data_IF_954189780024
#
_entry.id   IF_954189780024
#
_cell.length_a   1.000
_cell.length_b   1.000
_cell.length_c   1.000
_cell.angle_alpha   90.00
_cell.angle_beta   90.00
_cell.angle_gamma   90.00
#
_symmetry.space_group_name_H-M   'P 1'
#
loop_
_entity.id
_entity.type
_entity.pdbx_description
1 polymer ?
#
# COMPACT_ATOMS: atom_id res chain seq x y z
N UNK A 1 -1.66 -11.00 6.53
CA UNK A 1 -2.51 -10.74 7.06
C UNK A 1 -2.23 -9.36 5.76
N UNK A 2 -3.91 -8.49 5.88
CA UNK A 2 -3.83 -7.79 4.44
C UNK A 2 -4.02 -6.63 5.08
N UNK A 3 -4.10 -5.60 5.37
CA UNK A 3 -4.80 -4.45 5.90
C UNK A 3 -5.26 -3.16 5.06
N UNK A 4 -6.33 -3.09 4.72
CA UNK A 4 -6.89 -1.90 4.39
C UNK A 4 -7.61 -0.92 4.46
N UNK A 5 -7.53 0.24 4.23
CA UNK A 5 -8.57 1.50 4.59
C UNK A 5 -9.88 1.01 4.51
N UNK A 6 -10.62 1.08 5.22
CA UNK A 6 -12.48 1.14 4.62
C UNK A 6 -13.06 2.11 4.28
N UNK A 7 -12.82 2.05 2.65
CA UNK A 7 -13.14 3.57 1.96
C UNK A 7 -13.64 3.37 0.58
N UNK A 8 -14.19 2.80 -0.21
CA UNK A 8 -15.75 3.81 0.19
C UNK A 8 -16.83 2.15 1.29
N UNK A 9 -17.69 2.51 1.66
CA UNK A 9 -18.06 1.32 2.81
C UNK A 9 -18.45 -0.01 1.78
N UNK A 10 -19.04 0.11 0.41
CA UNK A 10 -19.51 -0.72 -0.40
C UNK A 10 -18.08 -1.60 -0.79
N UNK A 11 -16.99 -1.31 -0.56
CA UNK A 11 -15.97 -1.70 -0.99
C UNK A 11 -15.49 -3.47 -0.42
N UNK A 12 -15.14 -3.30 1.28
CA UNK A 12 -15.08 -4.49 2.33
C UNK A 12 -15.76 -5.41 1.41
N UNK A 13 -17.13 -5.50 1.35
CA UNK A 13 -17.58 -7.34 0.91
C UNK A 13 -17.24 -7.46 -0.38
N UNK A 14 -17.10 -6.48 -1.50
CA UNK A 14 -16.70 -7.41 -2.56
C UNK A 14 -15.27 -7.71 -2.44
N UNK A 15 -14.29 -6.94 -2.02
CA UNK A 15 -12.83 -7.37 -1.68
C UNK A 15 -12.95 -8.67 -0.63
N UNK A 16 -13.60 -9.20 0.21
CA UNK A 16 -13.45 -9.84 0.89
C UNK A 16 -13.98 -11.37 0.12
N UNK A 17 -14.94 -11.29 -0.88
CA UNK A 17 -15.46 -12.05 -1.90
C UNK A 17 -14.38 -12.49 -2.90
N UNK A 18 -13.92 -11.54 -3.11
CA UNK A 18 -12.93 -11.83 -4.31
C UNK A 18 -11.45 -12.05 -3.94
N UNK A 19 -10.93 -12.34 -2.57
CA UNK A 19 -10.22 -12.74 -2.10
C UNK A 19 -10.32 -14.15 -1.51
N UNK A 20 -11.61 -14.72 -1.00
CA UNK A 20 -12.02 -15.45 -1.10
C UNK A 20 -11.86 -16.54 -1.79
N UNK A 21 -12.82 -16.17 -3.07
CA UNK A 21 -12.64 -16.94 -4.22
C UNK A 21 -11.17 -17.18 -4.71
N UNK A 22 -9.95 -16.34 -4.17
CA UNK A 22 -9.01 -16.85 -4.80
C UNK A 22 -7.97 -17.31 -3.39
N UNK A 23 -9.21 -18.14 -2.41
CA UNK A 23 -8.17 -18.52 -1.18
C UNK A 23 -7.63 -17.84 0.02
N UNK A 24 -7.83 -15.99 -0.03
CA UNK A 24 -7.44 -15.90 0.91
C UNK A 24 -8.87 -16.03 2.15
N UNK A 25 -8.70 -16.55 3.22
CA UNK A 25 -9.66 -16.19 3.85
C UNK A 25 -9.83 -14.63 4.53
N UNK A 26 -11.00 -14.84 5.13
CA UNK A 26 -12.07 -13.34 5.23
C UNK A 26 -10.78 -12.34 6.54
N UNK A 27 -10.90 -13.72 7.11
CA UNK A 27 -9.93 -12.98 8.85
C UNK A 27 -8.64 -12.78 8.64
N UNK A 28 -8.24 -12.67 7.13
CA UNK A 28 -6.97 -12.89 6.83
C UNK A 28 -6.82 -11.10 6.53
N UNK A 29 -7.87 -10.08 6.08
CA UNK A 29 -7.92 -9.04 5.55
C UNK A 29 -8.71 -8.18 7.21
N UNK A 30 -8.25 -7.26 7.27
CA UNK A 30 -8.64 -6.35 8.30
C UNK A 30 -8.58 -5.27 7.69
N UNK A 31 -9.95 -4.24 7.68
CA UNK A 31 -10.47 -2.76 7.41
C UNK A 31 -10.41 -1.74 8.57
N UNK A 32 -9.70 -0.69 8.65
CA UNK A 32 -10.08 0.42 9.49
C UNK A 32 -10.28 1.81 8.93
N UNK A 33 -11.04 2.37 9.80
CA UNK A 33 -11.67 4.00 9.40
C UNK A 33 -10.08 4.73 8.68
N UNK A 34 -10.67 5.64 8.14
CA UNK A 34 -9.79 6.73 7.96
C UNK A 34 -9.35 7.27 8.98
N UNK A 35 -7.99 7.41 9.45
CA UNK A 35 -7.52 7.97 10.27
C UNK A 35 -6.84 9.46 10.38
N UNK A 36 -6.48 10.57 11.02
CA UNK A 36 -6.46 11.44 11.25
C UNK A 36 -4.55 11.53 10.34
N UNK A 37 -3.91 12.48 9.83
CA UNK A 37 -2.72 11.95 8.93
C UNK A 37 -1.56 11.53 10.03
N UNK A 38 -1.50 12.14 11.46
CA UNK A 38 -0.64 11.81 12.27
C UNK A 38 -0.90 10.52 12.95
N UNK A 39 -2.11 9.35 12.62
CA UNK A 39 -2.24 8.46 13.08
C UNK A 39 -2.20 7.63 11.91
N UNK A 40 -2.09 8.22 10.96
CA UNK A 40 -2.01 7.40 9.81
C UNK A 40 -0.65 7.04 9.59
N UNK A 41 0.39 7.93 9.92
CA UNK A 41 1.28 7.41 10.08
C UNK A 41 1.77 6.94 11.02
N UNK A 42 1.44 6.99 12.20
CA UNK A 42 1.72 5.70 13.51
C UNK A 42 1.45 4.32 12.81
N UNK A 43 0.14 4.39 12.38
CA UNK A 43 -0.24 2.58 12.06
C UNK A 43 0.66 2.20 10.96
N UNK A 44 1.22 3.43 10.26
CA UNK A 44 2.01 2.41 9.25
C UNK A 44 3.66 1.84 9.89
N UNK A 45 3.73 2.66 11.33
CA UNK A 45 4.74 1.85 11.91
C UNK A 45 4.95 0.31 11.93
N UNK A 46 3.38 -0.34 12.15
CA UNK A 46 2.44 -1.44 12.90
C UNK A 46 3.18 -2.44 11.73
N UNK A 47 2.79 -1.54 10.18
CA UNK A 47 3.15 -3.00 9.39
C UNK A 47 4.17 -3.37 9.09
N UNK A 48 4.33 -4.50 8.31
CA UNK A 48 5.99 -4.94 8.04
C UNK A 48 6.24 -4.48 6.98
N UNK A 49 5.19 -4.31 5.56
CA UNK A 49 5.18 -4.00 4.29
C UNK A 49 4.17 -3.14 3.69
N UNK A 50 4.59 -2.02 3.10
CA UNK A 50 3.47 -1.72 2.39
C UNK A 50 3.50 -2.18 0.33
N UNK A 51 2.32 -2.71 0.25
CA UNK A 51 1.99 -3.06 -1.20
C UNK A 51 1.41 -1.80 -2.26
N UNK A 52 2.09 -1.77 -2.88
CA UNK A 52 1.75 -0.37 -3.72
C UNK A 52 0.62 -0.72 -4.69
N UNK A 53 -0.23 0.22 -5.32
CA UNK A 53 -1.12 -0.35 -6.34
C UNK A 53 -0.39 0.09 -7.98
N UNK A 54 -0.09 -0.51 -8.96
CA UNK A 54 0.23 -0.24 -10.10
C UNK A 54 0.05 0.39 -11.12
N UNK A 55 -1.34 0.99 -11.20
CA UNK A 55 -2.06 1.64 -12.03
C UNK A 55 -2.44 3.08 -11.57
N UNK A 56 -2.06 3.21 -10.33
CA UNK A 56 -2.12 4.77 -9.80
C UNK A 56 -1.52 4.26 -8.23
N UNK A 57 -0.54 4.47 -8.52
CA UNK A 57 0.38 4.74 -7.11
C UNK A 57 0.17 5.25 -6.16
N UNK A 58 0.40 5.00 -4.36
CA UNK A 58 0.50 6.08 -3.54
C UNK A 58 1.34 6.92 -3.46
N UNK A 59 1.10 8.41 -3.93
CA UNK A 59 1.39 9.31 -3.85
C UNK A 59 1.89 9.88 -2.49
N UNK A 60 1.01 10.79 -1.97
CA UNK A 60 1.61 11.58 -0.96
C UNK A 60 1.28 10.47 0.38
N UNK A 61 0.36 9.38 0.61
CA UNK A 61 0.52 7.91 1.10
C UNK A 61 1.80 7.06 0.83
N UNK A 62 2.63 6.99 -0.09
CA UNK A 62 3.77 6.36 -0.21
C UNK A 62 4.79 7.69 0.28
N UNK A 63 4.77 8.96 0.87
CA UNK A 63 5.52 9.77 1.24
C UNK A 63 5.28 9.29 3.25
N UNK A 64 4.03 9.36 3.17
CA UNK A 64 4.01 9.16 4.25
C UNK A 64 4.19 7.59 5.46
N UNK A 65 4.38 6.53 3.93
CA UNK A 65 5.00 5.29 4.33
C UNK A 65 6.28 5.19 4.80
N UNK A 66 6.87 6.02 3.76
CA UNK A 66 8.78 5.84 4.14
C UNK A 66 9.26 6.97 5.22
N UNK A 67 8.48 7.54 5.12
CA UNK A 67 8.61 8.66 6.68
C UNK A 67 8.51 7.95 7.73
N UNK A 68 7.74 7.23 7.71
CA UNK A 68 7.50 6.14 9.51
C UNK A 68 8.26 4.89 8.87
N UNK A 69 9.14 5.13 8.50
CA UNK A 69 10.00 3.63 8.15
C UNK A 69 9.84 2.49 7.27
N UNK A 70 8.55 2.51 6.91
CA UNK A 70 8.13 1.21 6.60
C UNK A 70 8.59 1.17 5.19
N UNK A 71 9.19 0.00 4.91
CA UNK A 71 9.42 -0.49 3.16
C UNK A 71 7.96 -0.68 2.57
N UNK A 72 7.83 0.18 0.90
CA UNK A 72 7.02 -0.22 0.33
C UNK A 72 7.89 -0.93 -0.78
N UNK A 73 6.98 -2.14 -1.36
CA UNK A 73 7.03 -2.35 -2.95
C UNK A 73 6.19 -1.67 -4.26
N UNK A 74 6.62 -1.12 -4.96
CA UNK A 74 6.28 -0.32 -6.14
C UNK A 74 6.95 -1.37 -7.57
N UNK A 75 5.92 -1.35 -8.43
CA UNK A 75 5.76 -1.76 -9.69
C UNK A 75 5.75 -0.47 -10.58
N UNK A 76 6.74 -0.29 -11.17
CA UNK A 76 6.84 0.90 -12.21
C UNK A 76 6.17 0.79 -13.57
N UNK A 77 5.36 1.28 -14.06
CA UNK A 77 4.92 1.07 -15.76
C UNK A 77 4.67 2.12 -16.30
N UNK A 78 4.79 2.23 -17.59
CA UNK A 78 4.86 3.12 -18.51
C UNK A 78 4.31 5.05 -18.16
N UNK A 79 2.93 4.96 -17.30
CA UNK A 79 2.60 6.42 -17.42
C UNK A 79 3.18 7.13 -16.08
N UNK A 80 3.19 8.20 -15.79
CA UNK A 80 3.88 9.02 -14.84
C UNK A 80 3.15 8.64 -13.37
N UNK A 81 1.73 8.34 -13.40
CA UNK A 81 0.93 7.86 -12.34
C UNK A 81 0.96 6.45 -11.88
N UNK A 82 1.38 5.87 -12.44
CA UNK A 82 2.48 4.46 -12.27
C UNK A 82 3.76 4.73 -11.90
N UNK A 83 4.55 5.56 -11.65
CA UNK A 83 5.84 5.61 -11.75
C UNK A 83 6.25 6.72 -10.21
N UNK A 84 5.73 7.28 -9.72
CA UNK A 84 5.84 8.24 -8.36
C UNK A 84 6.18 7.19 -6.76
N UNK A 85 5.22 6.20 -6.86
CA UNK A 85 6.21 5.18 -5.62
C UNK A 85 7.65 4.77 -6.16
N UNK A 86 7.64 4.62 -7.53
CA UNK A 86 9.54 4.10 -7.87
C UNK A 86 10.17 5.21 -7.68
N UNK A 87 9.85 6.08 -7.64
CA UNK A 87 10.43 7.76 -7.44
C UNK A 87 10.46 7.83 -6.46
N UNK A 88 10.06 7.83 -5.24
CA UNK A 88 9.81 7.54 -3.62
C UNK A 88 10.98 7.06 -3.02
N UNK A 89 10.44 5.38 -3.90
CA UNK A 89 11.89 4.54 -3.73
C UNK A 89 13.28 4.75 -3.92
N UNK A 90 13.30 4.91 -5.17
CA UNK A 90 14.84 5.27 -5.46
C UNK A 90 15.33 6.55 -4.38
N UNK A 91 14.58 7.69 -4.37
CA UNK A 91 14.96 8.79 -3.36
C UNK A 91 15.49 8.46 -1.95
N UNK A 92 15.00 7.32 -1.60
CA UNK A 92 15.69 6.78 -0.35
C UNK A 92 17.10 6.12 -0.32
N UNK A 93 17.64 6.15 -1.70
CA UNK A 93 18.75 5.18 -1.68
C UNK A 93 18.47 3.61 -1.84
N UNK A 94 17.53 3.45 -1.01
CA UNK A 94 17.36 1.50 -1.36
C UNK A 94 16.39 1.53 -2.37
N UNK A 95 16.56 2.05 -3.39
CA UNK A 95 15.09 1.73 -4.41
C UNK A 95 15.18 0.53 -5.19
N UNK A 96 16.62 -0.30 -5.43
CA UNK A 96 16.80 -1.68 -5.66
C UNK A 96 16.04 -2.67 -5.07
N UNK A 97 15.85 -2.58 -3.62
CA UNK A 97 15.38 -3.60 -3.10
C UNK A 97 13.40 -2.81 -2.61
N UNK A 98 12.88 -2.36 -3.04
CA UNK A 98 11.86 -1.95 -3.25
C UNK A 98 11.24 -1.89 -4.37
N UNK A 99 12.18 -1.82 -5.63
CA UNK A 99 11.31 -1.66 -6.96
C UNK A 99 11.58 -3.12 -7.82
N UNK A 100 10.35 -3.43 -8.10
CA UNK A 100 10.33 -4.73 -8.74
C UNK A 100 11.12 -4.71 -10.56
N UNK A 101 11.83 -5.59 -10.66
CA UNK A 101 12.61 -5.89 -11.55
C UNK A 101 12.15 -6.67 -12.46
N UNK A 102 12.06 -6.77 -13.67
CA UNK A 102 11.90 -7.30 -14.95
C UNK A 102 12.73 -8.71 -15.22
#
# INVERSE_FOLDING_TARGET
MLWLLWFPAAGEMRVKAHAAARGVRPDQIIFTDVAMKQEHIRHSELADLFLDTPLCNAHTTGTDILWAGLPMIALPLEKMATRVAGSLCRATGLGDEMIVSR
#
